data_IF_609905564992
#
_entry.id   IF_609905564992
#
_cell.length_a   1.000
_cell.length_b   1.000
_cell.length_c   1.000
_cell.angle_alpha   90.00
_cell.angle_beta   90.00
_cell.angle_gamma   90.00
#
_symmetry.space_group_name_H-M   'P 1'
#
loop_
_entity.id
_entity.type
_entity.pdbx_description
1 polymer ?
#
# COMPACT_ATOMS: atom_id res chain seq x y z
N UNK A 1 -3.80 13.76 -3.26
CA UNK A 1 -3.36 11.90 -3.22
C UNK A 1 -2.14 11.56 -2.82
N UNK A 2 -1.76 10.96 -1.70
CA UNK A 2 -0.36 10.58 -1.46
C UNK A 2 -0.30 9.20 -1.35
N UNK A 3 0.87 9.38 -1.87
CA UNK A 3 1.87 7.66 -2.09
C UNK A 3 2.44 6.97 -0.99
N UNK A 4 1.77 5.63 -0.21
CA UNK A 4 2.49 5.64 0.92
C UNK A 4 3.01 3.99 0.35
N UNK A 5 4.51 3.98 0.69
CA UNK A 5 5.16 2.81 0.62
C UNK A 5 5.31 2.12 1.79
N UNK A 6 5.16 0.73 1.45
CA UNK A 6 5.21 -0.47 2.35
C UNK A 6 6.27 -1.12 2.62
N UNK A 7 6.73 -2.06 3.59
CA UNK A 7 7.31 -3.26 3.15
C UNK A 7 6.57 -4.33 2.68
N UNK A 8 7.16 -5.18 1.67
CA UNK A 8 7.14 -6.57 1.47
C UNK A 8 5.82 -7.30 2.74
N UNK A 9 6.29 -7.31 3.84
CA UNK A 9 6.40 -7.87 5.20
C UNK A 9 4.91 -7.16 5.55
N UNK A 10 4.77 -6.07 6.14
CA UNK A 10 3.78 -4.99 5.97
C UNK A 10 2.44 -5.60 4.64
N UNK A 11 3.13 -5.84 3.81
CA UNK A 11 1.95 -6.10 2.66
C UNK A 11 1.38 -7.88 2.87
N UNK A 12 2.10 -8.38 3.25
CA UNK A 12 1.66 -9.49 3.45
C UNK A 12 0.98 -9.79 4.61
N UNK A 13 1.33 -9.45 5.79
CA UNK A 13 0.54 -9.62 7.76
C UNK A 13 0.40 -8.47 7.64
N UNK A 14 -0.29 -7.63 7.35
CA UNK A 14 -0.73 -6.09 7.64
C UNK A 14 0.01 -5.31 8.48
N UNK A 15 -0.34 -4.10 8.22
CA UNK A 15 0.05 -3.44 9.76
C UNK A 15 -0.35 -2.34 9.71
N UNK A 16 -0.21 -1.10 10.33
CA UNK A 16 -0.50 -0.12 10.83
C UNK A 16 0.15 1.21 11.02
N UNK A 17 -0.03 1.86 9.61
CA UNK A 17 0.84 3.04 9.25
C UNK A 17 0.17 4.46 9.70
N UNK A 18 1.14 5.71 9.72
CA UNK A 18 0.40 6.59 10.06
C UNK A 18 0.80 7.57 8.45
N UNK A 19 -0.36 8.28 7.94
CA UNK A 19 0.00 9.29 6.91
C UNK A 19 -0.56 10.81 7.34
N UNK A 20 0.44 11.47 7.12
CA UNK A 20 0.37 12.92 7.02
C UNK A 20 -1.04 12.97 5.79
N UNK A 21 -1.76 13.72 7.10
CA UNK A 21 -3.29 14.96 6.11
C UNK A 21 -3.17 16.41 6.29
N UNK A 22 -3.91 17.16 6.27
CA UNK A 22 -3.75 18.20 6.06
C UNK A 22 -4.03 18.74 7.21
N UNK A 23 -4.68 18.20 8.58
CA UNK A 23 -4.57 18.54 9.88
C UNK A 23 -3.85 17.91 11.09
N UNK A 24 -2.35 17.12 10.54
CA UNK A 24 -1.60 15.95 11.29
C UNK A 24 -1.76 14.58 10.61
N UNK A 25 -1.76 13.65 11.67
CA UNK A 25 -1.43 12.56 11.26
C UNK A 25 -3.08 11.43 11.40
N UNK A 26 -3.00 10.64 10.36
CA UNK A 26 -3.92 10.15 10.03
C UNK A 26 -3.75 8.47 10.49
N UNK A 27 -4.12 7.27 11.50
CA UNK A 27 -3.71 6.36 11.28
C UNK A 27 -4.41 5.20 10.34
N UNK A 28 -3.82 4.84 9.35
CA UNK A 28 -4.20 3.76 8.37
C UNK A 28 -4.03 2.44 8.59
N UNK A 29 -4.90 1.35 8.57
CA UNK A 29 -4.82 -0.11 8.79
C UNK A 29 -4.43 -0.73 6.97
N UNK A 30 -3.45 -1.33 7.60
CA UNK A 30 -3.07 -1.97 6.16
C UNK A 30 -3.69 -3.77 6.63
N UNK A 31 -4.27 -3.85 5.79
CA UNK A 31 -5.17 -5.38 5.69
C UNK A 31 -3.77 -6.49 5.15
N UNK A 32 -3.84 -7.60 6.04
CA UNK A 32 -2.80 -8.93 5.20
C UNK A 32 -2.93 -9.02 3.87
N UNK A 33 -2.25 -9.19 3.20
CA UNK A 33 -2.42 -9.25 1.45
C UNK A 33 -2.80 -8.20 0.63
N UNK A 34 -2.98 -7.47 1.27
CA UNK A 34 -2.55 -5.91 0.10
C UNK A 34 -1.99 -6.57 -0.81
N UNK A 35 -2.29 -6.03 -1.92
CA UNK A 35 -1.51 -5.57 -3.21
C UNK A 35 -1.20 -4.18 -3.70
N UNK A 36 0.11 -4.45 -4.37
CA UNK A 36 0.92 -2.66 -4.70
C UNK A 36 -0.45 -2.06 -5.78
N UNK A 37 -0.52 -1.06 -5.61
CA UNK A 37 -1.15 -0.58 -6.52
C UNK A 37 -3.07 -0.43 -5.86
N UNK A 38 -3.01 -0.88 -5.04
CA UNK A 38 -4.64 -0.63 -4.07
C UNK A 38 -4.36 0.92 -3.35
N UNK A 39 -5.66 1.13 -4.25
CA UNK A 39 -6.42 2.73 -3.13
C UNK A 39 -6.86 2.60 -2.28
N UNK A 40 -6.48 3.53 -1.27
CA UNK A 40 -7.62 3.38 0.22
C UNK A 40 -8.25 4.96 -0.15
N UNK A 41 -9.34 5.38 0.45
CA UNK A 41 -9.42 6.29 0.50
C UNK A 41 -10.16 6.80 2.21
N UNK A 42 -9.12 7.61 2.81
CA UNK A 42 -9.58 8.41 3.59
C UNK A 42 -10.95 9.60 3.99
N UNK A 43 -11.66 9.44 4.25
CA UNK A 43 -12.92 10.50 4.08
C UNK A 43 -12.68 11.63 4.71
N UNK A 44 -13.05 12.32 4.15
CA UNK A 44 -12.77 13.79 4.85
C UNK A 44 -11.38 14.57 5.38
N UNK A 45 -10.33 13.78 5.20
CA UNK A 45 -8.94 13.86 5.07
C UNK A 45 -8.31 14.62 4.35
N UNK A 46 -8.94 15.00 3.00
CA UNK A 46 -8.14 15.61 2.54
C UNK A 46 -8.57 17.13 2.28
N UNK A 47 -8.40 18.37 1.46
CA UNK A 47 -8.23 19.37 1.68
C UNK A 47 -9.41 20.14 1.43
N UNK A 48 -9.92 21.30 2.77
CA UNK A 48 -10.55 22.12 2.91
C UNK A 48 -11.17 22.70 1.45
N UNK A 49 -12.73 22.48 1.18
CA UNK A 49 -13.77 22.98 0.11
C UNK A 49 -12.73 24.70 0.67
N UNK A 50 -12.33 25.41 -1.35
CA UNK A 50 -11.96 26.69 -1.53
C UNK A 50 -13.27 27.48 -1.15
N UNK A 51 -14.80 26.88 -1.29
CA UNK A 51 -15.81 27.87 -2.20
C UNK A 51 -17.12 27.51 -1.31
N UNK A 52 -16.75 26.40 -0.45
CA UNK A 52 -18.08 26.19 0.83
C UNK A 52 -17.59 25.57 2.01
N UNK A 53 -18.14 24.49 2.77
CA UNK A 53 -18.20 24.40 3.79
C UNK A 53 -17.69 22.49 3.56
N UNK A 54 -16.51 22.08 4.33
CA UNK A 54 -16.67 20.95 4.18
C UNK A 54 -14.95 20.78 3.83
N UNK A 55 -14.47 19.16 3.76
CA UNK A 55 -13.52 18.90 3.31
C UNK A 55 -13.57 17.06 2.19
N UNK A 56 -12.89 17.71 1.29
CA UNK A 56 -12.58 16.46 0.30
C UNK A 56 -11.91 15.43 1.20
N UNK A 57 -11.85 13.68 0.23
CA UNK A 57 -10.99 12.56 0.72
C UNK A 57 -9.76 12.73 0.25
N UNK A 58 -8.71 11.81 1.14
CA UNK A 58 -7.45 11.95 0.94
C UNK A 58 -7.59 10.79 0.18
N UNK A 59 -6.67 10.15 -0.88
CA UNK A 59 -6.43 9.12 -1.84
C UNK A 59 -5.35 8.27 -1.37
N UNK A 60 -4.78 7.92 -0.93
CA UNK A 60 -3.62 7.07 -0.53
C UNK A 60 -3.65 6.10 -1.43
N UNK A 61 -2.46 6.18 -2.40
CA UNK A 61 -1.91 5.17 -3.08
C UNK A 61 -0.72 3.70 -2.64
N UNK A 62 -0.84 2.58 -2.58
CA UNK A 62 -0.52 1.90 -1.42
C UNK A 62 1.18 1.36 -2.60
N UNK A 63 2.56 1.38 -2.41
CA UNK A 63 3.15 0.80 -3.10
C UNK A 63 4.50 -0.22 -2.14
N UNK A 64 4.27 -1.30 -2.97
CA UNK A 64 5.54 -2.42 -2.43
C UNK A 64 6.55 -2.09 -2.34
N UNK A 65 7.64 -1.53 -1.19
CA UNK A 65 8.59 -1.41 -1.37
C UNK A 65 10.06 -2.97 -2.01
N UNK A 66 10.44 -2.75 -2.77
CA UNK A 66 11.42 -3.59 -3.18
C UNK A 66 13.11 -3.08 -2.87
N UNK A 67 13.70 -3.57 -1.96
CA UNK A 67 15.41 -3.55 -1.37
C UNK A 67 15.93 -3.59 -2.76
N UNK A 68 16.81 -2.42 -2.62
CA UNK A 68 18.18 -2.75 -3.80
C UNK A 68 19.22 -3.21 -3.57
N UNK A 69 19.43 -3.13 -1.99
CA UNK A 69 20.40 -4.17 -1.56
C UNK A 69 20.14 -5.15 -0.15
N UNK A 70 20.68 -6.62 -0.62
CA UNK A 70 20.54 -7.93 0.87
C UNK A 70 21.82 -8.30 1.06
N UNK A 71 21.96 -8.67 2.34
CA UNK A 71 22.82 -9.55 2.56
C UNK A 71 22.83 -10.69 2.83
N UNK A 72 23.58 -11.47 3.21
CA UNK A 72 23.52 -13.20 2.74
C UNK A 72 22.62 -13.60 3.36
N UNK A 73 21.87 -13.75 4.50
CA UNK A 73 20.96 -13.78 5.39
C UNK A 73 19.47 -13.72 4.91
N UNK A 74 19.13 -12.15 4.10
CA UNK A 74 18.39 -11.98 3.51
C UNK A 74 18.09 -12.91 2.27
N UNK A 75 19.16 -12.55 1.19
CA UNK A 75 18.91 -13.16 0.19
C UNK A 75 18.57 -15.14 0.81
N UNK A 76 19.26 -15.23 1.53
CA UNK A 76 18.52 -17.05 1.95
C UNK A 76 17.07 -16.79 1.84
N UNK A 77 16.43 -16.20 2.53
CA UNK A 77 15.22 -15.93 2.63
C UNK A 77 14.25 -15.83 1.86
N UNK A 78 15.01 -14.95 0.56
CA UNK A 78 13.80 -14.78 -0.73
C UNK A 78 13.92 -15.94 -1.44
N UNK A 79 15.20 -16.75 -1.67
CA UNK A 79 15.86 -18.04 -2.60
C UNK A 79 14.59 -19.31 -1.89
N UNK A 80 14.46 -19.14 -0.39
CA UNK A 80 13.62 -20.36 -0.31
C UNK A 80 11.97 -19.50 -0.32
N UNK A 81 11.67 -18.11 -0.40
CA UNK A 81 10.16 -17.97 -0.64
C UNK A 81 9.98 -17.97 -2.37
N UNK A 82 11.15 -17.99 -2.85
CA UNK A 82 11.17 -18.19 -4.47
C UNK A 82 10.08 -19.17 -4.94
N UNK A 83 10.67 -20.60 -4.21
CA UNK A 83 10.27 -21.78 -4.50
C UNK A 83 8.96 -22.54 -4.19
N UNK A 84 8.14 -21.54 -3.51
CA UNK A 84 7.11 -21.81 -2.76
C UNK A 84 5.64 -21.22 -3.49
N UNK A 85 4.85 -22.12 -3.37
CA UNK A 85 3.81 -21.90 -4.40
C UNK A 85 2.89 -20.63 -4.55
N UNK A 86 2.98 -20.19 -3.11
CA UNK A 86 1.87 -18.95 -2.86
C UNK A 86 2.88 -17.49 -3.39
N UNK A 87 4.04 -17.53 -3.46
CA UNK A 87 4.78 -16.22 -3.78
C UNK A 87 5.21 -16.67 -5.16
N UNK A 88 4.30 -17.68 -6.43
CA UNK A 88 4.54 -17.49 -7.46
C UNK A 88 3.13 -16.67 -8.30
N UNK A 89 3.26 -15.47 -8.58
CA UNK A 89 2.22 -14.74 -9.12
C UNK A 89 1.26 -15.37 -9.79
N UNK A 90 0.24 -14.76 -9.68
CA UNK A 90 -1.42 -15.66 -10.20
C UNK A 90 -2.41 -15.02 -10.61
N UNK A 91 -2.05 -13.66 -10.91
CA UNK A 91 -2.62 -12.33 -11.40
C UNK A 91 -4.05 -13.22 -11.65
N UNK A 92 -5.44 -12.80 -11.03
CA UNK A 92 -7.03 -13.39 -11.93
C UNK A 92 -7.31 -12.48 -12.26
N UNK A 93 -8.31 -12.61 -13.27
CA UNK A 93 -8.70 -11.21 -14.16
C UNK A 93 -9.46 -10.84 -13.42
N UNK A 94 -10.09 -10.74 -12.26
CA UNK A 94 -11.02 -9.52 -11.75
C UNK A 94 -9.75 -8.74 -10.90
N UNK A 95 -8.57 -8.80 -10.56
CA UNK A 95 -7.74 -8.12 -9.77
C UNK A 95 -7.57 -6.77 -10.99
N UNK A 96 -8.18 -5.82 -10.98
CA UNK A 96 -8.06 -4.46 -12.01
C UNK A 96 -6.87 -3.75 -11.93
N UNK A 97 -6.62 -4.43 -13.58
CA UNK A 97 -5.18 -3.74 -14.10
C UNK A 97 -5.06 -2.50 -13.92
N UNK A 98 -3.81 -2.33 -13.65
CA UNK A 98 -3.49 -0.50 -13.69
C UNK A 98 -4.03 0.78 -14.64
N UNK A 99 -4.76 -0.15 -16.17
CA UNK A 99 -4.90 0.78 -17.09
C UNK A 99 -6.50 0.66 -17.09
N UNK A 100 -7.37 0.01 -16.59
CA UNK A 100 -8.81 -0.52 -16.95
C UNK A 100 -9.30 1.01 -15.72
N UNK A 101 -9.65 2.05 -16.63
CA UNK A 101 -9.93 3.39 -15.96
C UNK A 101 -12.09 3.14 -16.06
#
# INVERSE_FOLDING_TARGET
>A
HYDLYISFPDAVLGAYEEVPTGDGKARLKIDAGTQSGKTLRLKGKGLPSLEGYGRGDLLIHINVWTPKKLNEEQKKIFKQMKNEENFIPSPQKYEKSFFEK
#
